data_IF_882700488654
#
_entry.id   IF_882700488654
#
_cell.length_a   1.000
_cell.length_b   1.000
_cell.length_c   1.000
_cell.angle_alpha   90.00
_cell.angle_beta   90.00
_cell.angle_gamma   90.00
#
_symmetry.space_group_name_H-M   'P 1'
#
loop_
_entity.id
_entity.type
_entity.pdbx_description
1 polymer ?
#
# COMPACT_ATOMS: atom_id res chain seq x y z
N UNK A 1 -0.79 -21.17 -21.46
CA UNK A 1 -1.64 -20.06 -20.37
C UNK A 1 -2.58 -19.21 -22.21
N UNK A 2 -4.02 -18.98 -21.98
CA UNK A 2 -4.33 -18.69 -23.15
C UNK A 2 -4.06 -16.85 -22.13
N UNK A 3 -4.23 -15.51 -23.17
CA UNK A 3 -4.27 -14.56 -23.10
C UNK A 3 -5.04 -14.17 -21.99
N UNK A 4 -6.51 -14.39 -22.55
CA UNK A 4 -7.65 -14.52 -21.38
C UNK A 4 -7.17 -14.88 -19.81
N UNK A 5 -6.66 -16.17 -19.94
CA UNK A 5 -5.82 -17.00 -18.76
C UNK A 5 -5.10 -15.92 -17.74
N UNK A 6 -4.02 -15.44 -18.45
CA UNK A 6 -3.31 -14.23 -18.37
C UNK A 6 -3.80 -12.91 -17.58
N UNK A 7 -4.77 -12.52 -18.33
CA UNK A 7 -5.25 -11.25 -18.00
C UNK A 7 -6.28 -11.69 -16.82
N UNK A 8 -6.77 -12.86 -16.34
CA UNK A 8 -7.28 -13.18 -15.18
C UNK A 8 -6.91 -13.08 -14.00
N UNK A 9 -5.66 -13.68 -13.94
CA UNK A 9 -4.10 -14.17 -13.02
C UNK A 9 -3.85 -13.21 -12.60
N UNK A 10 -3.76 -12.17 -14.06
CA UNK A 10 -3.23 -10.34 -13.69
C UNK A 10 -3.53 -9.96 -12.61
N UNK A 11 -5.39 -9.52 -12.84
CA UNK A 11 -6.30 -9.11 -11.83
C UNK A 11 -6.45 -9.50 -10.58
N UNK A 12 -5.85 -11.07 -10.40
CA UNK A 12 -6.29 -11.75 -9.14
C UNK A 12 -5.47 -10.61 -8.43
N UNK A 13 -3.83 -10.85 -9.02
CA UNK A 13 -2.60 -10.24 -8.31
C UNK A 13 -2.68 -9.20 -7.81
N UNK A 14 -2.92 -8.36 -8.74
CA UNK A 14 -3.65 -6.75 -8.26
C UNK A 14 -4.37 -6.33 -7.51
N UNK A 15 -5.72 -6.89 -6.83
CA UNK A 15 -6.31 -7.35 -5.78
C UNK A 15 -5.82 -7.78 -4.80
N UNK A 16 -5.14 -8.56 -4.53
CA UNK A 16 -4.90 -9.13 -3.41
C UNK A 16 -3.38 -8.39 -3.18
N UNK A 17 -2.91 -7.91 -4.39
CA UNK A 17 -1.94 -6.44 -3.66
C UNK A 17 -2.51 -5.40 -3.16
N UNK A 18 -3.36 -4.83 -3.26
CA UNK A 18 -4.02 -3.66 -3.03
C UNK A 18 -4.34 -4.39 -1.47
N UNK A 19 -5.32 -5.40 -1.06
CA UNK A 19 -5.63 -6.03 0.33
C UNK A 19 -4.15 -6.12 0.73
N UNK A 20 -3.58 -6.36 0.57
CA UNK A 20 -1.91 -6.81 1.45
C UNK A 20 -1.84 -5.02 2.11
N UNK A 21 -1.93 -4.21 1.00
CA UNK A 21 -1.48 -3.17 1.31
C UNK A 21 -2.78 -1.92 2.38
N UNK A 22 -4.05 -2.26 2.02
CA UNK A 22 -4.80 -1.64 2.45
C UNK A 22 -5.37 -2.59 4.09
N UNK A 23 -4.76 -4.20 4.13
CA UNK A 23 -5.00 -4.22 5.26
C UNK A 23 -3.66 -3.85 5.95
N UNK A 24 -2.42 -3.80 5.68
CA UNK A 24 -1.24 -3.69 6.52
C UNK A 24 -1.63 -2.20 7.21
N UNK A 25 -2.09 -1.43 5.83
CA UNK A 25 -2.61 -0.04 6.07
C UNK A 25 -3.67 0.62 7.63
N UNK A 26 -4.50 -0.80 7.14
CA UNK A 26 -5.74 -0.52 8.53
C UNK A 26 -4.85 -1.08 10.38
N UNK A 27 -3.55 -2.04 9.99
CA UNK A 27 -3.17 -2.41 10.98
C UNK A 27 -2.37 -1.40 11.87
N UNK A 28 -1.82 -0.50 10.92
CA UNK A 28 -1.06 0.51 11.34
C UNK A 28 -1.92 1.68 12.25
N UNK A 29 -3.34 2.13 11.61
CA UNK A 29 -4.31 2.68 11.91
C UNK A 29 -4.62 2.26 13.41
N UNK A 30 -4.53 1.11 13.96
CA UNK A 30 -4.97 0.33 15.13
C UNK A 30 -3.72 0.38 16.21
N UNK A 31 -2.81 -0.02 15.86
CA UNK A 31 -1.78 0.05 16.15
C UNK A 31 -0.73 1.15 16.06
N UNK A 32 -0.44 1.66 15.68
CA UNK A 32 0.40 2.77 15.33
C UNK A 32 1.72 2.60 15.34
N UNK A 33 2.71 2.98 16.11
CA UNK A 33 4.07 3.06 15.82
C UNK A 33 4.19 1.61 15.89
N UNK A 34 3.89 0.34 16.45
CA UNK A 34 4.19 -1.18 16.15
C UNK A 34 4.52 -1.32 15.31
N UNK A 35 3.46 -1.20 14.02
CA UNK A 35 3.46 -1.89 12.92
C UNK A 35 4.41 -0.88 12.13
N UNK A 36 4.61 0.64 12.67
CA UNK A 36 5.79 1.15 11.85
C UNK A 36 7.30 1.18 12.21
N UNK A 37 7.22 0.56 13.34
CA UNK A 37 8.81 0.06 13.31
C UNK A 37 8.89 -1.12 13.07
N UNK A 38 8.14 -1.93 13.37
CA UNK A 38 8.47 -3.27 12.45
C UNK A 38 8.82 -3.70 10.73
N UNK A 39 7.99 -2.15 10.50
CA UNK A 39 7.95 -2.02 8.86
C UNK A 39 9.39 -1.47 8.91
N UNK A 40 10.36 0.02 9.79
CA UNK A 40 11.03 0.54 10.06
C UNK A 40 12.31 -0.62 9.71
N UNK A 41 12.05 -1.60 10.87
CA UNK A 41 13.31 -2.97 11.50
C UNK A 41 13.62 -3.56 9.82
N UNK A 42 12.64 -3.89 8.97
CA UNK A 42 13.12 -4.16 7.55
C UNK A 42 13.36 -3.59 6.27
N UNK A 43 13.43 -2.46 6.78
CA UNK A 43 13.74 -1.26 5.48
C UNK A 43 14.86 -0.25 5.87
N UNK A 44 15.37 -0.17 5.01
CA UNK A 44 17.01 1.07 5.42
C UNK A 44 16.37 2.91 4.51
N UNK A 45 16.51 3.72 5.94
CA UNK A 45 16.59 4.68 5.40
C UNK A 45 17.31 5.21 4.01
N UNK A 46 18.45 4.84 4.70
CA UNK A 46 19.82 5.10 3.75
C UNK A 46 20.29 3.91 2.94
N UNK A 47 19.87 3.32 1.90
CA UNK A 47 20.49 1.47 1.39
C UNK A 47 21.82 1.83 0.47
N UNK A 48 22.68 1.33 1.21
CA UNK A 48 23.81 1.80 0.43
C UNK A 48 23.92 0.60 -0.41
N UNK A 49 23.55 -0.84 -1.09
CA UNK A 49 23.89 -1.94 -1.65
C UNK A 49 22.26 -1.82 -2.51
N UNK A 50 22.80 -3.16 -2.91
CA UNK A 50 21.42 -3.65 -4.11
C UNK A 50 20.60 -4.58 -3.63
N UNK A 51 21.14 -5.30 -2.30
CA UNK A 51 19.98 -5.91 -1.32
C UNK A 51 19.58 -5.34 -0.74
N UNK A 52 20.06 -4.46 0.07
CA UNK A 52 18.98 -3.45 0.88
C UNK A 52 18.16 -2.37 -0.42
N UNK A 53 18.75 -2.10 -1.01
CA UNK A 53 17.67 -1.16 -1.86
C UNK A 53 16.47 -2.08 -2.76
N UNK A 54 16.85 -3.71 -2.87
CA UNK A 54 15.86 -4.58 -3.47
C UNK A 54 14.46 -5.11 -2.23
N UNK A 55 15.48 -4.86 -0.79
CA UNK A 55 14.38 -5.33 0.19
C UNK A 55 13.47 -3.96 0.34
N UNK A 56 14.25 -2.82 0.64
CA UNK A 56 13.72 -1.86 1.31
C UNK A 56 12.56 -1.79 0.18
N UNK A 57 12.43 -1.59 -1.40
CA UNK A 57 11.67 -1.61 -2.45
C UNK A 57 10.58 -2.57 -2.21
N UNK A 58 10.75 -4.00 -1.96
CA UNK A 58 10.13 -4.84 -1.85
C UNK A 58 8.72 -4.62 -0.38
N UNK A 59 9.42 -4.22 0.87
CA UNK A 59 8.68 -3.81 1.90
C UNK A 59 7.88 -2.44 1.11
N UNK A 60 8.83 -2.00 0.69
CA UNK A 60 7.66 -0.33 0.45
C UNK A 60 6.64 -0.51 -0.52
N UNK A 61 6.71 -1.48 -1.56
CA UNK A 61 5.99 -2.19 -2.77
C UNK A 61 4.88 -2.79 -2.14
N UNK A 62 4.95 -3.92 -1.15
CA UNK A 62 3.99 -4.27 -0.82
C UNK A 62 3.08 -3.71 0.66
N UNK A 63 3.65 -3.22 1.26
CA UNK A 63 3.33 -2.57 3.12
C UNK A 63 3.84 -1.28 3.14
N UNK A 64 4.41 -0.47 2.12
CA UNK A 64 4.91 0.39 2.55
C UNK A 64 3.86 1.74 2.67
N UNK A 65 2.27 1.89 1.56
CA UNK A 65 1.55 3.02 2.15
C UNK A 65 1.18 3.32 3.41
N UNK A 66 0.93 2.05 4.55
CA UNK A 66 0.41 2.67 6.00
C UNK A 66 1.49 3.12 6.41
N UNK A 67 2.98 2.60 6.81
CA UNK A 67 4.08 3.63 7.41
C UNK A 67 4.28 5.06 6.90
N UNK A 68 3.79 5.00 5.42
CA UNK A 68 4.72 6.39 5.05
C UNK A 68 3.34 7.97 5.35
N UNK A 69 2.30 7.38 5.55
CA UNK A 69 1.30 8.09 5.89
C UNK A 69 1.34 8.43 7.47
N UNK A 70 1.68 7.22 8.18
CA UNK A 70 1.68 7.37 9.49
C UNK A 70 2.62 8.51 9.43
N UNK A 71 3.92 8.08 9.28
CA UNK A 71 5.13 9.29 9.65
C UNK A 71 4.66 10.32 8.90
N UNK A 72 3.78 10.90 7.93
CA UNK A 72 3.35 12.15 7.35
C UNK A 72 3.04 12.70 8.19
N UNK A 73 1.61 11.77 9.09
CA UNK A 73 0.67 12.71 9.66
C UNK A 73 1.47 13.10 11.60
N UNK A 74 2.24 12.04 12.03
CA UNK A 74 2.72 12.02 13.41
C UNK A 74 3.80 12.89 13.05
N UNK A 75 5.40 12.77 12.51
CA UNK A 75 6.46 13.34 12.42
C UNK A 75 5.98 15.10 12.12
N UNK A 76 5.44 15.29 11.24
CA UNK A 76 4.96 16.71 11.04
C UNK A 76 4.35 17.46 12.11
N UNK A 77 4.14 16.77 13.39
CA UNK A 77 3.25 17.00 14.40
C UNK A 77 2.27 18.10 14.09
N UNK A 78 1.43 17.31 13.32
CA UNK A 78 0.51 17.93 12.32
C UNK A 78 -0.81 17.20 13.39
N UNK A 79 -0.91 16.88 13.89
CA UNK A 79 -2.02 16.24 14.47
C UNK A 79 -1.70 15.37 15.94
N UNK A 80 -2.38 15.44 16.89
CA UNK A 80 -2.69 15.28 18.17
C UNK A 80 -3.41 13.74 17.62
N UNK A 81 -3.21 12.88 19.26
CA UNK A 81 -3.37 10.87 18.88
C UNK A 81 -4.40 10.60 18.23
N UNK A 82 -5.95 11.12 18.17
CA UNK A 82 -7.33 11.18 17.78
C UNK A 82 -7.00 11.74 16.41
N UNK A 83 -6.38 13.10 16.04
CA UNK A 83 -6.93 13.60 14.96
C UNK A 83 -6.28 12.62 13.78
N UNK A 84 -5.02 12.17 13.78
CA UNK A 84 -4.37 11.27 12.91
C UNK A 84 -4.43 10.17 12.51
N UNK A 85 -5.40 9.51 14.07
CA UNK A 85 -6.42 8.75 12.89
C UNK A 85 -7.60 8.55 12.31
N UNK A 86 -8.25 9.63 12.79
CA UNK A 86 -9.22 10.51 11.76
C UNK A 86 -9.21 10.85 10.23
N UNK A 87 -7.57 11.37 10.34
CA UNK A 87 -7.35 12.08 8.89
C UNK A 87 -6.84 10.53 8.08
N UNK A 88 -6.05 9.38 9.33
CA UNK A 88 -5.86 8.54 8.15
C UNK A 88 -6.89 7.07 8.02
N UNK A 89 -7.94 7.62 8.65
CA UNK A 89 -9.27 6.61 8.39
C UNK A 89 -9.84 7.27 7.18
N UNK A 90 -9.93 8.60 7.17
CA UNK A 90 -10.44 8.69 5.97
C UNK A 90 -9.31 8.96 4.61
N UNK A 91 -8.49 8.87 4.87
CA UNK A 91 -7.29 8.46 3.75
C UNK A 91 -7.64 6.72 3.28
N UNK A 92 -7.72 5.84 4.28
CA UNK A 92 -7.74 4.82 3.77
C UNK A 92 -9.47 4.43 3.64
N UNK A 93 -10.54 4.94 3.39
CA UNK A 93 -11.87 4.98 2.85
C UNK A 93 -11.51 5.64 2.02
N UNK A 94 -10.61 6.90 1.10
CA UNK A 94 -10.65 7.92 0.07
C UNK A 94 -9.85 6.91 -0.48
N UNK A 95 -8.65 6.57 -0.18
CA UNK A 95 -7.83 5.54 -1.04
C UNK A 95 -8.15 4.43 -1.25
N UNK A 96 -9.10 3.50 -0.67
CA UNK A 96 -9.94 2.46 -1.31
C UNK A 96 -10.97 2.31 -2.62
N UNK A 97 -11.86 3.82 -1.92
CA UNK A 97 -12.39 3.91 -3.21
C UNK A 97 -11.57 4.57 -4.32
N UNK A 98 -10.25 5.14 -4.63
CA UNK A 98 -9.47 5.06 -5.57
C UNK A 98 -8.87 4.24 -6.07
N UNK A 99 -8.07 3.07 -5.36
CA UNK A 99 -7.98 1.94 -5.56
C UNK A 99 -8.59 1.16 -6.22
N UNK A 100 -10.29 1.28 -5.99
CA UNK A 100 -11.15 0.28 -6.80
C UNK A 100 -11.83 1.11 -8.47
N UNK A 101 -11.86 2.39 -8.51
CA UNK A 101 -11.89 3.02 -10.01
C UNK A 101 -10.44 2.89 -10.58
N UNK A 102 -9.28 2.96 -9.86
CA UNK A 102 -8.25 2.39 -10.78
C UNK A 102 -8.31 0.91 -11.10
N UNK A 103 -8.68 0.31 -10.03
CA UNK A 103 -9.02 -1.51 -10.91
C UNK A 103 -9.93 -1.33 -12.05
N UNK A 104 -11.18 -0.88 -11.96
CA UNK A 104 -12.26 -0.79 -12.96
C UNK A 104 -11.62 -0.43 -14.03
N UNK A 105 -10.74 0.77 -14.12
CA UNK A 105 -9.82 1.26 -15.50
C UNK A 105 -8.78 0.55 -15.96
N UNK A 106 -7.76 -0.22 -15.25
CA UNK A 106 -7.23 -1.27 -15.66
C UNK A 106 -8.01 -2.50 -16.36
N UNK A 107 -8.68 -2.99 -15.47
CA UNK A 107 -9.82 -4.08 -15.49
C UNK A 107 -10.02 -4.00 -17.37
N UNK A 108 -10.56 -2.65 -17.74
CA UNK A 108 -11.69 -2.07 -18.69
C UNK A 108 -10.38 -1.95 -19.80
N UNK A 109 -9.23 -1.54 -19.90
CA UNK A 109 -7.71 -1.31 -20.47
C UNK A 109 -7.74 -2.82 -20.79
N UNK A 110 -7.28 -3.56 -19.88
CA UNK A 110 -6.65 -4.88 -20.44
C UNK A 110 -7.48 -5.92 -21.36
N UNK A 111 -9.23 -5.98 -20.90
CA UNK A 111 -10.27 -6.10 -21.38
C UNK A 111 -9.78 -5.80 -23.07
N UNK A 112 -10.20 -4.40 -23.33
CA UNK A 112 -9.91 -3.88 -24.52
C UNK A 112 -8.76 -4.24 -25.77
N UNK A 113 -7.73 -4.19 -24.88
CA UNK A 113 -6.30 -4.65 -25.65
C UNK A 113 -6.18 -6.27 -25.91
N UNK A 114 -6.90 -7.16 -25.29
CA UNK A 114 -6.35 -8.84 -25.42
C UNK A 114 -7.80 -9.01 -25.03
N UNK A 115 -8.68 -9.09 -25.38
CA UNK A 115 -10.33 -9.52 -25.55
C UNK A 115 -10.86 -8.59 -27.13
#
# INVERSE_FOLDING_TARGET
MSIEEFVSIFLDILILWWGVQWTYALTVLLLGSVMVDYYDWGTWEDPQNIVQKTLTFIMAFLIGVGPYFYKKFIFEKKYNWYKWRLAFLGLLIGGGLGAMLVFQMIKVALNFLFL
#
